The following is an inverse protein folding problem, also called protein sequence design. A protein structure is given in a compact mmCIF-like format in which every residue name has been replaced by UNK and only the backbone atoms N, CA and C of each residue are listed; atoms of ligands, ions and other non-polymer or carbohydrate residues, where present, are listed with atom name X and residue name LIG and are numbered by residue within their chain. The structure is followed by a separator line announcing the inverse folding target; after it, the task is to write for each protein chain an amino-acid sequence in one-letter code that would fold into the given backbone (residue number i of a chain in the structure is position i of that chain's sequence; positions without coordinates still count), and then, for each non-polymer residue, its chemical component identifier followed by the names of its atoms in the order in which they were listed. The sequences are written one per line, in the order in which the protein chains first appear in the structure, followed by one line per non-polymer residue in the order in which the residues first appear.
data_IF_227514591183
#
_entry.id   IF_227514591183
#
_cell.length_a   1.000
_cell.length_b   1.000
_cell.length_c   1.000
_cell.angle_alpha   90.00
_cell.angle_beta   90.00
_cell.angle_gamma   90.00
#
_symmetry.space_group_name_H-M   'P 1'
#
loop_
_entity.id
_entity.type
_entity.pdbx_description
1 polymer ?
#
# COMPACT_ATOMS: atom_id res chain seq x y z
N UNK A 1 -30.11 -1.95 -8.18
CA UNK A 1 -30.06 -3.12 -7.48
C UNK A 1 -29.46 -4.78 -8.06
N UNK A 2 -30.58 -4.80 -9.16
CA UNK A 2 -30.71 -6.09 -9.88
C UNK A 2 -29.23 -6.44 -10.45
N UNK A 3 -28.32 -4.84 -11.30
CA UNK A 3 -27.40 -4.88 -11.88
C UNK A 3 -25.68 -5.28 -11.20
N UNK A 4 -26.31 -4.98 -9.81
CA UNK A 4 -24.63 -4.89 -8.46
C UNK A 4 -24.78 -6.50 -8.19
N UNK A 5 -26.15 -7.31 -8.25
CA UNK A 5 -26.37 -8.67 -8.02
C UNK A 5 -25.88 -9.50 -8.87
N UNK A 6 -26.24 -9.33 -10.04
CA UNK A 6 -25.58 -9.81 -11.29
C UNK A 6 -23.85 -9.69 -11.44
N UNK A 7 -23.62 -8.64 -11.40
CA UNK A 7 -21.87 -8.32 -11.25
C UNK A 7 -21.34 -9.49 -10.25
N UNK A 8 -21.99 -9.14 -9.17
CA UNK A 8 -21.22 -10.51 -7.64
C UNK A 8 -21.38 -11.41 -7.99
N UNK A 9 -22.45 -11.96 -9.02
CA UNK A 9 -22.87 -13.35 -8.71
C UNK A 9 -21.35 -13.73 -10.05
N UNK A 10 -21.13 -12.88 -11.36
CA UNK A 10 -20.29 -13.33 -12.24
C UNK A 10 -18.98 -13.40 -11.56
N UNK A 11 -18.46 -12.64 -10.40
CA UNK A 11 -17.32 -13.10 -9.22
C UNK A 11 -17.42 -14.10 -8.59
N UNK A 12 -18.29 -14.58 -8.15
CA UNK A 12 -18.58 -15.72 -7.20
C UNK A 12 -18.90 -16.68 -7.78
N UNK A 13 -19.26 -16.82 -9.12
CA UNK A 13 -19.91 -18.61 -9.61
C UNK A 13 -18.56 -18.84 -10.54
N UNK A 14 -17.35 -17.94 -10.57
CA UNK A 14 -15.94 -18.27 -11.39
C UNK A 14 -15.12 -18.25 -10.73
N UNK A 15 -14.33 -19.42 -10.80
CA UNK A 15 -13.35 -19.98 -9.97
C UNK A 15 -11.89 -19.10 -9.90
N UNK A 16 -11.87 -18.57 -11.08
CA UNK A 16 -10.57 -17.27 -11.54
C UNK A 16 -10.70 -16.09 -10.53
N UNK A 17 -11.81 -15.51 -10.28
CA UNK A 17 -12.15 -14.20 -9.83
C UNK A 17 -11.90 -14.57 -8.16
N UNK A 18 -12.97 -15.46 -7.87
CA UNK A 18 -13.16 -15.77 -7.00
C UNK A 18 -11.71 -16.29 -6.15
N UNK A 19 -10.84 -16.80 -6.69
CA UNK A 19 -9.60 -17.28 -6.44
C UNK A 19 -8.86 -16.17 -5.95
N UNK A 20 -8.42 -15.21 -7.12
CA UNK A 20 -8.41 -14.25 -7.10
C UNK A 20 -8.13 -13.35 -5.86
N UNK A 21 -9.81 -12.97 -5.57
CA UNK A 21 -10.19 -12.22 -4.58
C UNK A 21 -10.08 -12.47 -3.35
N UNK A 22 -9.75 -13.96 -3.05
CA UNK A 22 -9.58 -14.66 -1.90
C UNK A 22 -8.11 -14.66 -1.18
N UNK A 23 -7.66 -15.04 -2.30
CA UNK A 23 -5.77 -15.21 -1.82
C UNK A 23 -5.15 -14.06 -0.95
N UNK A 24 -5.20 -12.58 -1.58
CA UNK A 24 -4.71 -11.67 -0.88
C UNK A 24 -5.32 -11.60 0.75
N UNK A 25 -6.55 -11.48 1.15
CA UNK A 25 -6.60 -11.54 2.39
C UNK A 25 -6.41 -12.47 3.18
N UNK A 26 -5.97 -13.75 2.70
CA UNK A 26 -6.11 -15.16 3.43
C UNK A 26 -4.30 -15.14 3.53
N UNK A 27 -3.63 -14.60 2.53
CA UNK A 27 -2.10 -14.41 2.91
C UNK A 27 -2.20 -13.39 3.50
N UNK A 28 -2.52 -12.53 3.70
CA UNK A 28 -1.90 -11.06 4.76
C UNK A 28 -2.13 -11.37 6.12
N UNK A 29 -3.80 -11.96 6.40
CA UNK A 29 -4.08 -12.22 7.77
C UNK A 29 -3.84 -13.63 8.43
N UNK A 30 -3.55 -14.63 7.73
CA UNK A 30 -3.52 -15.60 8.08
C UNK A 30 -2.11 -16.67 7.64
N UNK A 31 -1.68 -16.44 6.67
CA UNK A 31 -0.35 -17.50 5.85
C UNK A 31 0.93 -16.66 6.32
N UNK A 32 0.81 -15.51 5.92
CA UNK A 32 1.85 -14.61 6.36
C UNK A 32 2.59 -14.67 7.81
N UNK A 33 1.03 -14.15 8.57
CA UNK A 33 1.27 -14.52 10.02
C UNK A 33 2.38 -15.81 10.72
N UNK A 34 1.37 -16.63 10.21
CA UNK A 34 2.15 -17.84 10.62
C UNK A 34 2.89 -17.96 10.21
N UNK A 35 3.97 -17.84 9.44
CA UNK A 35 5.14 -18.27 9.06
C UNK A 35 5.81 -17.49 9.96
N UNK A 36 5.68 -16.52 10.95
CA UNK A 36 6.53 -15.79 11.93
C UNK A 36 7.95 -15.37 10.97
N UNK A 37 8.03 -14.68 10.42
CA UNK A 37 8.99 -14.37 10.00
C UNK A 37 9.56 -13.01 10.39
N UNK A 38 10.89 -12.96 10.42
CA UNK A 38 11.41 -11.08 10.55
C UNK A 38 11.35 -10.61 9.03
N UNK A 39 11.79 -9.35 9.16
CA UNK A 39 11.26 -8.23 8.02
C UNK A 39 11.93 -8.73 6.58
N UNK A 40 12.96 -9.23 6.87
CA UNK A 40 13.64 -9.73 5.92
C UNK A 40 12.79 -11.00 5.00
N UNK A 41 12.50 -12.10 6.15
CA UNK A 41 11.70 -13.22 5.54
C UNK A 41 10.06 -12.97 4.82
N UNK A 42 9.84 -11.82 5.57
CA UNK A 42 8.37 -11.57 5.15
C UNK A 42 8.44 -10.65 3.91
N UNK A 43 9.72 -9.59 3.56
CA UNK A 43 9.90 -9.45 1.99
C UNK A 43 10.33 -9.92 1.31
N UNK A 44 10.43 -11.27 1.56
CA UNK A 44 10.88 -12.53 0.36
C UNK A 44 9.46 -13.12 0.25
N UNK A 45 8.83 -13.57 1.12
CA UNK A 45 7.61 -14.11 0.86
C UNK A 45 6.66 -13.11 0.22
N UNK A 46 6.47 -12.24 0.77
CA UNK A 46 5.38 -11.37 -0.10
C UNK A 46 5.90 -10.61 -1.60
N UNK A 47 7.25 -10.75 -1.85
CA UNK A 47 7.41 -10.80 -3.10
C UNK A 47 6.97 -11.90 -3.91
N UNK A 48 7.84 -12.90 -3.23
CA UNK A 48 7.16 -14.60 -4.08
C UNK A 48 5.97 -14.48 -4.18
N UNK A 49 5.11 -14.20 -2.94
CA UNK A 49 3.56 -14.61 -3.72
C UNK A 49 3.30 -13.66 -4.25
N UNK A 50 3.86 -12.43 -4.59
CA UNK A 50 2.95 -11.19 -5.17
C UNK A 50 3.37 -11.65 -6.99
N UNK A 51 4.52 -12.02 -7.06
CA UNK A 51 5.12 -12.72 -8.14
C UNK A 51 4.68 -13.45 -8.82
N UNK A 52 4.25 -15.17 -7.62
CA UNK A 52 3.37 -15.87 -8.14
C UNK A 52 2.27 -16.15 -8.60
N UNK A 53 1.54 -15.13 -7.88
CA UNK A 53 -0.20 -14.74 -7.80
C UNK A 53 -0.28 -13.88 -9.51
N UNK A 54 0.69 -12.93 -9.68
CA UNK A 54 0.89 -12.38 -10.65
C UNK A 54 1.06 -12.75 -12.32
N UNK A 55 1.96 -13.93 -12.55
CA UNK A 55 2.08 -15.06 -13.33
C UNK A 55 0.87 -15.93 -13.15
N UNK A 56 0.19 -16.42 -12.24
CA UNK A 56 -1.28 -17.07 -12.21
C UNK A 56 -2.38 -16.58 -12.63
N UNK A 57 -2.61 -15.30 -12.83
CA UNK A 57 -3.66 -14.56 -12.98
C UNK A 57 -3.40 -13.55 -13.74
N UNK A 58 -2.46 -13.46 -14.96
CA UNK A 58 -1.79 -12.39 -16.01
C UNK A 58 -1.81 -11.21 -15.52
N UNK A 59 -1.14 -10.82 -14.64
CA UNK A 59 -0.45 -9.27 -14.26
C UNK A 59 -0.47 -8.30 -15.38
N UNK A 60 -0.78 -7.29 -15.72
CA UNK A 60 -0.46 -6.41 -16.32
C UNK A 60 0.22 -5.47 -15.92
N UNK A 61 1.99 -4.97 -15.38
CA UNK A 61 1.82 -3.93 -14.62
C UNK A 61 2.57 -2.65 -15.16
N UNK A 62 3.02 -2.65 -16.56
CA UNK A 62 3.66 -1.26 -17.44
C UNK A 62 4.52 -0.46 -16.54
N UNK A 63 5.29 -0.81 -15.84
CA UNK A 63 6.37 -0.75 -14.90
C UNK A 63 6.87 1.19 -15.75
N UNK A 64 6.96 0.63 -17.18
CA UNK A 64 8.41 1.52 -17.79
C UNK A 64 7.59 2.92 -18.45
N UNK A 65 6.05 2.61 -18.14
CA UNK A 65 5.59 3.52 -18.78
C UNK A 65 5.15 4.95 -18.77
N UNK A 66 5.90 5.90 -19.62
CA UNK A 66 6.31 7.51 -19.03
C UNK A 66 4.80 7.96 -18.52
N UNK A 67 3.83 7.61 -19.04
CA UNK A 67 2.26 8.35 -18.45
C UNK A 67 2.37 8.12 -17.02
N UNK A 68 3.11 6.84 -16.25
CA UNK A 68 2.92 6.67 -15.38
C UNK A 68 4.04 6.72 -14.63
N UNK A 69 4.99 6.69 -14.80
CA UNK A 69 6.47 7.70 -14.50
C UNK A 69 6.26 9.29 -13.49
N UNK A 70 5.69 9.69 -14.84
CA UNK A 70 5.26 11.47 -14.67
C UNK A 70 3.94 11.59 -13.58
N UNK A 71 3.26 11.37 -14.03
CA UNK A 71 2.34 11.52 -12.86
C UNK A 71 2.66 11.00 -11.23
N UNK A 72 2.79 9.78 -11.45
CA UNK A 72 3.47 9.20 -10.16
C UNK A 72 4.49 9.84 -9.64
N UNK A 73 5.38 10.57 -10.22
CA UNK A 73 6.35 11.38 -9.77
C UNK A 73 5.99 12.82 -9.04
N UNK A 74 4.64 13.33 -9.82
CA UNK A 74 4.41 14.88 -9.25
C UNK A 74 3.42 14.40 -8.29
N UNK A 75 2.62 13.45 -7.78
CA UNK A 75 1.94 13.10 -6.91
C UNK A 75 2.79 12.58 -5.70
N UNK A 76 3.97 11.94 -6.28
CA UNK A 76 5.01 11.32 -4.88
C UNK A 76 5.30 12.86 -4.41
N UNK A 77 6.30 13.88 -5.36
CA UNK A 77 6.68 14.92 -5.25
C UNK A 77 5.41 15.93 -4.25
N UNK A 78 4.69 15.97 -4.09
CA UNK A 78 3.29 16.48 -3.69
C UNK A 78 3.01 16.26 -2.36
N UNK A 79 3.15 15.20 -2.24
CA UNK A 79 3.02 14.08 -0.61
C UNK A 79 4.33 14.54 0.21
N UNK A 80 5.45 14.30 -0.98
CA UNK A 80 6.87 14.43 -0.20
C UNK A 80 7.30 16.02 0.80
N UNK A 81 6.76 17.04 -0.28
CA UNK A 81 6.48 18.39 -0.18
C UNK A 81 5.71 18.89 1.36
N UNK A 82 4.09 18.19 1.11
CA UNK A 82 3.84 18.16 2.18
C UNK A 82 4.30 18.05 3.46
N UNK A 83 4.98 16.72 3.29
CA UNK A 83 5.71 16.09 4.63
C UNK A 83 6.45 16.98 4.96
N UNK A 84 7.61 17.39 4.04
CA UNK A 84 8.48 18.70 4.52
C UNK A 84 7.54 19.33 4.95
N UNK A 85 6.95 20.32 4.69
CA UNK A 85 6.40 21.44 5.34
C UNK A 85 5.44 20.72 6.94
N UNK A 86 4.88 19.64 7.12
CA UNK A 86 4.61 19.03 8.51
C UNK A 86 6.08 19.11 9.33
N UNK A 87 6.92 18.66 8.78
CA UNK A 87 8.06 18.58 9.28
C UNK A 87 8.67 20.17 9.96
N UNK A 88 8.76 21.33 8.91
CA UNK A 88 9.05 21.77 9.42
C UNK A 88 8.14 23.41 9.94
N UNK A 89 6.72 23.05 9.89
CA UNK A 89 5.75 23.81 10.98
C UNK A 89 6.27 23.14 12.73
N UNK A 90 6.27 23.91 13.72
CA UNK A 90 6.44 23.73 14.71
C UNK A 90 5.47 22.90 15.56
N UNK A 91 4.10 23.12 15.20
CA UNK A 91 2.92 22.80 15.79
C UNK A 91 2.83 21.30 15.10
N UNK A 92 2.97 20.96 13.77
CA UNK A 92 2.42 19.79 13.31
C UNK A 92 4.13 19.14 13.31
N UNK A 93 5.34 19.51 13.72
CA UNK A 93 6.18 18.84 14.26
C UNK A 93 6.49 18.04 15.70
N UNK A 94 5.99 18.80 16.48
CA UNK A 94 5.90 18.58 17.67
C UNK A 94 5.02 17.16 17.83
N UNK A 95 3.90 16.97 17.02
CA UNK A 95 3.12 15.70 16.94
C UNK A 95 3.45 14.76 16.34
N UNK A 96 4.53 15.05 15.48
CA UNK A 96 5.10 13.87 14.32
C UNK A 96 6.37 13.49 15.57
N UNK A 97 7.20 14.38 16.31
CA UNK A 97 7.83 13.38 17.01
C UNK A 97 7.28 12.86 17.96
N UNK A 98 6.23 13.10 18.92
CA UNK A 98 5.41 12.40 19.69
C UNK A 98 5.05 10.77 18.95
N UNK A 99 4.59 10.70 17.82
CA UNK A 99 4.85 9.34 17.41
C UNK A 99 5.72 8.41 17.75
N UNK A 100 5.12 7.43 18.57
CA UNK A 100 5.85 5.80 18.49
C UNK A 100 6.85 5.64 17.28
N UNK A 101 7.82 5.14 18.21
CA UNK A 101 8.47 3.94 17.00
C UNK A 101 8.07 2.78 16.64
N UNK A 102 7.28 2.49 15.74
CA UNK A 102 6.72 1.23 15.90
C UNK A 102 7.70 0.47 13.96
N UNK A 103 8.48 1.21 14.11
CA UNK A 103 9.37 0.29 12.69
C UNK A 103 10.05 -1.13 13.18
N UNK A 104 10.05 -1.51 12.63
CA UNK A 104 10.60 -3.55 12.77
C UNK A 104 12.23 -3.01 13.00
N UNK A 105 12.65 -4.68 14.08
CA UNK A 105 13.33 -4.56 14.43
C UNK A 105 14.97 -4.80 13.36
N UNK A 106 15.16 -3.67 12.81
CA UNK A 106 16.45 -3.06 11.80
C UNK A 106 16.14 -2.01 11.21
N UNK A 107 17.44 -1.34 11.27
CA UNK A 107 17.60 0.15 10.91
C UNK A 107 16.65 0.55 10.04
N UNK A 108 16.63 2.17 10.33
CA UNK A 108 15.06 2.94 9.29
C UNK A 108 15.72 2.76 7.92
N UNK A 109 17.39 2.93 8.03
CA UNK A 109 17.46 3.20 6.60
C UNK A 109 17.55 1.49 5.81
N UNK A 110 17.84 0.67 6.34
CA UNK A 110 17.53 -0.50 5.76
C UNK A 110 16.06 -1.21 5.82
N UNK A 111 14.74 -0.44 6.45
CA UNK A 111 13.50 -0.83 6.49
C UNK A 111 13.08 0.41 4.87
N UNK A 112 13.41 1.67 5.11
CA UNK A 112 13.15 2.25 3.93
C UNK A 112 13.52 2.15 2.45
N UNK A 113 14.83 1.53 2.46
CA UNK A 113 14.85 1.19 1.19
C UNK A 113 14.64 0.19 0.87
N UNK A 114 14.89 -0.77 1.24
CA UNK A 114 14.62 -2.16 1.21
C UNK A 114 12.67 -2.57 0.96
N UNK A 115 12.82 -2.47 2.43
CA UNK A 115 11.57 -3.51 2.83
C UNK A 115 10.49 -3.10 2.42
N UNK A 116 10.12 -1.61 2.66
CA UNK A 116 9.23 -0.49 2.11
C UNK A 116 8.81 -0.92 0.45
N UNK A 117 9.94 -0.40 -0.30
CA UNK A 117 9.88 -0.52 -1.85
C UNK A 117 9.69 -2.24 -2.29
N UNK A 118 10.54 -3.23 -1.92
CA UNK A 118 10.41 -4.54 -2.14
C UNK A 118 8.74 -4.98 -1.84
N UNK A 119 9.19 -5.36 -0.31
CA UNK A 119 8.11 -6.38 0.52
C UNK A 119 6.87 -5.62 0.92
N UNK A 120 6.51 -4.06 0.21
CA UNK A 120 5.47 -3.62 0.31
C UNK A 120 4.77 -2.86 -0.56
N UNK A 121 5.52 -1.77 -1.68
CA UNK A 121 5.26 -1.27 -2.13
C UNK A 121 4.98 -2.36 -3.77
N UNK A 122 6.17 -2.81 -4.21
CA UNK A 122 6.13 -3.79 -5.52
C UNK A 122 5.21 -4.85 -5.00
N UNK A 123 5.12 -5.44 -4.11
CA UNK A 123 4.60 -6.75 -3.68
C UNK A 123 3.13 -6.55 -4.37
N UNK A 124 2.62 -5.54 -3.17
CA UNK A 124 1.33 -4.93 -3.38
C UNK A 124 1.06 -4.27 -4.33
N UNK A 125 1.50 -3.48 -4.93
CA UNK A 125 1.21 -2.72 -6.37
C UNK A 125 1.19 -3.93 -7.54
N UNK A 126 1.89 -5.05 -7.80
CA UNK A 126 2.04 -6.27 -8.42
C UNK A 126 0.34 -6.79 -7.93
N UNK A 127 0.11 -7.40 -6.54
CA UNK A 127 -1.11 -8.24 -6.55
C UNK A 127 -2.27 -7.17 -6.70
N UNK A 128 -2.29 -5.83 -6.61
CA UNK A 128 -3.86 -5.43 -6.35
C UNK A 128 -3.68 -4.63 -7.84
N UNK A 129 -3.11 -3.84 -7.86
CA UNK A 129 -2.94 -2.96 -9.26
C UNK A 129 -2.62 -3.35 -10.73
N UNK A 130 -1.78 -3.87 -10.58
CA UNK A 130 -1.07 -4.71 -11.96
C UNK A 130 -2.20 -6.12 -12.00
N UNK A 131 -2.63 -6.60 -10.98
CA UNK A 131 -3.57 -8.08 -11.30
C UNK A 131 -4.60 -7.90 -11.10
N UNK A 132 -5.05 -8.44 -9.43
CA UNK A 132 -6.46 -7.77 -9.31
C UNK A 132 -7.45 -6.95 -9.79
N UNK A 133 -6.92 -5.58 -8.93
CA UNK A 133 -8.29 -4.69 -10.04
C UNK A 133 -8.60 -4.95 -11.34
N UNK A 134 -7.42 -5.15 -12.62
CA UNK A 134 -8.24 -5.41 -13.90
C UNK A 134 -8.74 -6.41 -14.02
N UNK A 135 -8.36 -7.78 -13.53
CA UNK A 135 -8.90 -8.85 -13.61
C UNK A 135 -10.97 -8.51 -13.21
N UNK A 136 -10.93 -8.01 -12.09
CA UNK A 136 -12.22 -7.88 -11.34
C UNK A 136 -13.14 -6.87 -12.24
N UNK A 137 -12.01 -5.96 -12.42
CA UNK A 137 -12.76 -4.72 -13.97
C UNK A 137 -13.18 -5.45 -15.16
N UNK A 138 -12.59 -6.40 -15.71
CA UNK A 138 -12.97 -7.13 -17.14
C UNK A 138 -14.24 -7.77 -16.56
N UNK A 139 -14.00 -8.45 -14.80
CA UNK A 139 -15.68 -9.52 -15.06
C UNK A 139 -16.94 -8.39 -14.61
N UNK A 140 -16.25 -7.96 -14.01
CA UNK A 140 -17.60 -7.10 -13.40
C UNK A 140 -17.53 -5.51 -13.16
N UNK A 141 -16.98 -5.01 -13.73
CA UNK A 141 -16.37 -3.50 -14.33
C UNK A 141 -16.74 -2.91 -13.05
N UNK A 142 -17.28 -1.75 -12.99
CA UNK A 142 -17.12 -0.58 -11.63
C UNK A 142 -17.36 -1.67 -10.01
N UNK A 143 -18.43 -2.12 -10.31
CA UNK A 143 -18.69 -3.10 -9.06
C UNK A 143 -16.73 -4.10 -9.08
N UNK A 144 -16.19 -4.65 -9.69
CA UNK A 144 -15.01 -5.31 -10.24
C UNK A 144 -14.01 -4.11 -9.73
N UNK A 145 -13.79 -3.13 -9.66
CA UNK A 145 -13.03 -2.38 -8.75
C UNK A 145 -13.33 -1.68 -7.90
N UNK A 146 -14.29 -1.98 -6.97
CA UNK A 146 -15.14 -1.77 -5.41
C UNK A 146 -14.55 -2.96 -4.87
N UNK A 147 -15.25 -3.98 -5.44
CA UNK A 147 -14.50 -5.21 -4.52
C UNK A 147 -12.63 -5.26 -4.60
N UNK A 148 -11.88 -5.15 -5.43
CA UNK A 148 -10.98 -4.66 -5.43
C UNK A 148 -10.32 -4.02 -4.51
N UNK A 149 -10.65 -2.90 -4.20
CA UNK A 149 -10.88 -1.77 -3.03
C UNK A 149 -10.54 -1.74 -1.53
N UNK A 150 -12.36 -3.26 -1.92
CA UNK A 150 -12.24 -3.24 -0.33
C UNK A 150 -11.22 -4.94 0.22
N UNK A 151 -10.87 -5.47 -0.86
CA UNK A 151 -10.45 -6.59 -0.86
C UNK A 151 -8.62 -6.34 -0.31
N UNK A 152 -8.46 -5.20 -0.90
CA UNK A 152 -7.14 -4.43 -0.13
C UNK A 152 -7.10 -3.90 0.92
N UNK A 153 -8.82 -3.41 1.70
CA UNK A 153 -8.75 -3.31 3.18
C UNK A 153 -8.80 -4.20 4.03
N UNK A 154 -9.98 -5.36 3.40
CA UNK A 154 -9.21 -6.49 4.46
C UNK A 154 -8.23 -7.28 4.40
N UNK A 155 -7.46 -7.34 3.60
CA UNK A 155 -5.60 -7.85 3.78
C UNK A 155 -5.37 -6.53 4.51
N UNK A 156 -5.94 -5.65 5.28
CA UNK A 156 -4.85 -4.85 6.42
C UNK A 156 -5.51 -4.84 7.86
N UNK A 157 -6.53 -6.32 7.85
CA UNK A 157 -6.96 -6.61 9.06
C UNK A 157 -6.27 -7.48 10.04
N UNK A 158 -5.02 -7.96 9.62
CA UNK A 158 -3.94 -8.48 10.78
C UNK A 158 -3.00 -7.19 11.11
N UNK A 159 -2.58 -6.65 10.00
CA UNK A 159 -1.30 -5.74 10.42
C UNK A 159 -1.95 -4.36 11.21
N UNK A 160 -3.18 -4.19 11.50
CA UNK A 160 -4.47 -3.06 11.98
C UNK A 160 -4.11 -3.85 13.63
N UNK A 161 -4.47 -5.14 13.79
CA UNK A 161 -4.69 -5.93 15.26
C UNK A 161 -3.13 -5.64 15.63
N UNK A 162 -1.84 -5.46 14.38
CA UNK A 162 -0.71 -6.07 15.41
C UNK A 162 -0.05 -4.89 15.92
N UNK A 163 -0.79 -3.75 14.94
CA UNK A 163 0.08 -2.18 15.37
C UNK A 163 -1.14 -1.68 16.78
N UNK A 164 -1.83 -2.51 16.81
CA UNK A 164 -2.85 -1.85 17.49
C UNK A 164 -4.05 -1.27 17.76
N UNK A 165 -4.15 -0.13 16.12
CA UNK A 165 -4.96 0.31 15.36
C UNK A 165 -6.14 -0.27 15.20
N UNK A 166 -7.01 0.83 15.58
CA UNK A 166 -8.89 0.45 14.70
C UNK A 166 -9.39 -0.02 13.98
N UNK A 167 -9.35 -1.65 13.73
CA UNK A 167 -9.78 -2.03 12.71
C UNK A 167 -10.67 -1.51 11.32
N UNK A 168 -11.92 -1.05 12.26
CA UNK A 168 -12.37 -0.25 11.28
C UNK A 168 -12.05 1.00 10.74
N UNK A 169 -11.45 1.72 11.29
CA UNK A 169 -10.48 2.82 10.80
C UNK A 169 -9.53 2.30 9.91
N UNK A 170 -8.44 1.48 9.93
CA UNK A 170 -7.98 0.75 8.73
C UNK A 170 -8.45 0.53 7.68
N UNK A 171 -9.36 -0.37 7.99
CA UNK A 171 -10.19 -1.21 6.98
C UNK A 171 -10.79 0.00 5.55
N UNK A 172 -11.46 1.24 6.49
CA UNK A 172 -12.01 2.34 5.62
C UNK A 172 -11.13 3.22 5.21
N UNK A 173 -9.73 3.48 5.63
CA UNK A 173 -8.53 4.39 5.42
C UNK A 173 -7.98 3.44 4.34
N UNK A 174 -7.53 2.41 4.58
CA UNK A 174 -6.89 1.47 3.59
C UNK A 174 -7.76 1.26 2.52
N UNK A 175 -9.46 1.06 2.64
CA UNK A 175 -10.13 0.44 1.07
C UNK A 175 -10.12 2.20 0.28
N UNK A 176 -10.23 3.34 1.14
CA UNK A 176 -9.90 4.76 0.15
C UNK A 176 -8.50 4.43 -0.53
N UNK A 177 -7.50 4.38 -0.04
CA UNK A 177 -6.40 4.49 -0.40
C UNK A 177 -6.00 3.58 -1.50
N UNK A 178 -6.90 2.41 -1.68
CA UNK A 178 -7.22 1.35 -2.68
C UNK A 178 -7.82 2.02 -3.76
N UNK A 179 -8.78 2.76 -3.54
CA UNK A 179 -9.74 3.37 -4.61
C UNK A 179 -9.23 4.59 -5.25
N UNK A 180 -8.21 5.38 -4.59
CA UNK A 180 -7.21 6.44 -4.93
C UNK A 180 -6.20 5.79 -6.18
N UNK A 181 -5.45 5.15 -5.68
CA UNK A 181 -4.47 3.94 -6.86
C UNK A 181 -5.02 3.48 -7.51
N UNK A 182 -6.32 2.50 -7.51
CA UNK A 182 -6.87 2.43 -8.66
C UNK A 182 -7.34 3.23 -9.73
N UNK A 183 -7.47 4.56 -8.99
CA UNK A 183 -8.00 5.38 -9.92
C UNK A 183 -6.31 6.18 -10.81
N UNK A 184 -5.65 6.19 -10.09
CA UNK A 184 -4.17 6.70 -10.72
C UNK A 184 -3.38 5.79 -11.53
N UNK A 185 -3.94 4.16 -11.35
CA UNK A 185 -3.96 3.45 -12.10
C UNK A 185 -4.29 3.68 -13.69
N UNK A 186 -5.59 3.63 -13.25
CA UNK A 186 -7.01 3.64 -14.74
C UNK A 186 -6.54 5.15 -15.04
N UNK A 187 -6.44 6.26 -14.97
CA UNK A 187 -5.83 7.60 -15.30
C UNK A 187 -4.56 7.25 -16.14
N UNK A 188 -3.55 6.75 -15.70
CA UNK A 188 -2.13 6.25 -16.50
C UNK A 188 -1.94 5.03 -17.44
N UNK A 189 -3.12 4.25 -17.22
CA UNK A 189 -3.00 2.86 -17.77
C UNK A 189 -1.35 2.15 -17.09
N UNK A 190 -1.00 2.55 -15.91
CA UNK A 190 0.39 1.78 -15.56
C UNK A 190 0.40 2.00 -13.61
N UNK A 191 1.07 1.54 -13.60
CA UNK A 191 0.66 0.79 -12.10
C UNK A 191 2.27 1.29 -11.11
N UNK A 192 3.40 1.80 -12.03
CA UNK A 192 3.77 2.80 -11.83
C UNK A 192 3.81 4.05 -11.10
N UNK A 193 2.54 4.86 -11.48
CA UNK A 193 1.80 5.82 -10.75
C UNK A 193 1.38 5.53 -9.19
N UNK A 194 0.38 5.09 -9.16
CA UNK A 194 0.20 3.76 -7.58
C UNK A 194 1.26 3.48 -6.97
N UNK A 195 2.75 2.82 -7.72
CA UNK A 195 3.74 2.60 -6.81
C UNK A 195 4.15 3.78 -6.07
N UNK A 196 4.48 4.88 -7.19
CA UNK A 196 5.59 6.02 -6.72
C UNK A 196 4.47 6.64 -5.14
N UNK A 197 3.35 6.99 -5.85
CA UNK A 197 2.16 7.28 -4.35
C UNK A 197 2.41 6.66 -3.46
N UNK A 198 2.35 5.40 -3.06
CA UNK A 198 2.40 4.58 -2.61
C UNK A 198 3.39 4.65 -1.59
N UNK A 199 4.62 4.81 -2.28
CA UNK A 199 6.16 4.55 -1.70
C UNK A 199 5.96 5.87 -1.21
N UNK A 200 6.03 7.00 -1.45
CA UNK A 200 6.25 8.54 -0.56
C UNK A 200 5.20 8.44 0.35
N UNK A 201 3.77 7.36 0.90
CA UNK A 201 2.94 7.54 2.08
C UNK A 201 3.84 6.88 3.02
N UNK A 202 4.41 5.55 2.59
CA UNK A 202 5.29 4.34 3.23
C UNK A 202 6.37 5.24 3.66
N UNK A 203 7.02 5.05 2.78
CA UNK A 203 8.43 5.67 3.62
C UNK A 203 8.67 7.48 3.96
N UNK A 204 8.06 8.21 3.01
CA UNK A 204 7.49 9.49 4.32
C UNK A 204 7.05 9.44 6.01
N UNK A 205 6.05 8.39 5.64
CA UNK A 205 5.14 8.16 6.73
C UNK A 205 6.02 7.34 7.56
N UNK A 206 7.05 6.60 7.49
CA UNK A 206 8.46 5.95 8.57
C UNK A 206 9.39 6.79 8.44
N UNK A 207 9.60 7.61 7.89
CA UNK A 207 10.65 8.76 8.19
C UNK A 207 10.33 10.50 8.83
N UNK A 208 9.15 10.28 8.58
CA UNK A 208 8.70 11.83 8.76
C UNK A 208 8.81 12.11 10.31
N UNK A 209 8.35 10.90 11.65
CA UNK A 209 8.54 11.14 12.98
C UNK A 209 10.53 11.82 13.23
N UNK A 210 11.20 10.59 12.65
CA UNK A 210 12.54 10.68 13.19
C UNK A 210 13.25 11.96 12.12
N UNK A 211 12.59 12.44 11.11
CA UNK A 211 13.02 14.20 10.76
C UNK A 211 12.66 14.79 11.72
N UNK A 212 11.64 14.81 12.37
CA UNK A 212 10.76 15.80 13.47
C UNK A 212 11.74 15.52 14.88
N UNK A 213 11.75 14.77 15.21
CA UNK A 213 13.16 14.54 16.10
C UNK A 213 14.47 15.20 15.74
N UNK A 214 15.08 14.80 15.03
CA UNK A 214 16.09 15.27 14.35
C UNK A 214 16.29 16.86 14.44
N UNK A 215 15.30 17.41 13.94
CA UNK A 215 14.96 18.98 13.56
C UNK A 215 14.99 19.49 14.66
N UNK A 216 14.13 18.52 15.96
CA UNK A 216 13.87 19.75 16.80
C UNK A 216 15.26 19.45 17.96
N UNK A 217 16.12 18.38 17.76
CA UNK A 217 16.94 18.05 18.69
C UNK A 217 17.98 19.06 18.41
N UNK A 218 18.72 19.39 16.99
CA UNK A 218 19.41 20.90 16.25
C UNK A 218 18.66 21.65 17.07
N UNK A 219 17.92 22.04 16.99
CA UNK A 219 17.32 23.48 17.78
C UNK A 219 17.45 23.66 18.76
N UNK A 220 17.72 22.96 19.15
CA UNK A 220 17.82 22.91 21.31
C UNK A 220 19.30 23.34 21.50
N UNK A 221 20.02 22.61 20.22
CA UNK A 221 21.78 22.79 20.78
C UNK A 221 21.85 24.27 20.45
N UNK A 222 21.61 24.76 19.35
CA UNK A 222 21.55 26.07 19.03
C UNK A 222 21.43 26.77 19.31
N UNK A 223 20.33 26.60 20.84
CA UNK A 223 19.80 27.45 21.70
C UNK A 223 20.64 27.87 22.69
N UNK A 224 21.73 26.99 22.67
CA UNK A 224 22.15 26.57 24.14
C UNK A 224 23.59 27.41 23.96
#
# INVERSE_FOLDING_TARGET
MGETRADLSRVLLRPKPLAAMAFPPLWANIVLPALRLDVRGRTAANTAFATAYALTFDGTPHWTDPRGIRAGAAVAALVTAGLAAAVAIPATRRRLAEVADRGPDVHTAEWTVLHIPVGTVLAEELLYRATLTPLLERTAGHTGTLLGAITFGLAHIHPARSAGDSVPGTLAITTLAGALFDHLRRATGSTTAPALLHLALNAGGALAPYAARAVSNRRTEASR
#
